data_IF_373079878775
#
_entry.id   IF_373079878775
#
_cell.length_a   1.000
_cell.length_b   1.000
_cell.length_c   1.000
_cell.angle_alpha   90.00
_cell.angle_beta   90.00
_cell.angle_gamma   90.00
#
_symmetry.space_group_name_H-M   'P 1'
#
loop_
_entity.id
_entity.type
_entity.pdbx_description
1 polymer ?
#
# COMPACT_ATOMS: atom_id res chain seq x y z
N UNK A 1 0.67 -16.99 -16.40
CA UNK A 1 0.38 -15.23 -16.25
C UNK A 1 1.42 -14.77 -15.75
N UNK A 2 2.24 -13.67 -15.93
CA UNK A 2 3.26 -12.66 -15.09
C UNK A 2 2.79 -11.16 -15.19
N UNK A 3 3.15 -10.67 -14.14
CA UNK A 3 2.97 -9.10 -14.31
C UNK A 3 4.36 -8.19 -14.60
N UNK A 4 5.60 -9.12 -14.62
CA UNK A 4 6.55 -8.67 -15.61
C UNK A 4 6.62 -8.36 -16.87
N UNK A 5 7.06 -7.55 -17.53
CA UNK A 5 7.04 -7.27 -18.82
C UNK A 5 8.45 -8.48 -19.48
N UNK A 6 9.10 -8.88 -18.46
CA UNK A 6 10.02 -9.32 -18.95
C UNK A 6 10.39 -10.68 -19.11
N UNK A 7 10.34 -11.17 -20.86
CA UNK A 7 10.19 -11.94 -21.50
C UNK A 7 11.40 -13.29 -21.19
N UNK A 8 12.07 -12.25 -20.95
CA UNK A 8 13.70 -13.40 -21.19
C UNK A 8 13.61 -14.44 -19.53
N UNK A 9 12.90 -13.56 -18.79
CA UNK A 9 12.94 -14.79 -17.33
C UNK A 9 12.10 -16.06 -17.71
N UNK A 10 11.36 -16.08 -18.99
CA UNK A 10 10.30 -17.18 -19.82
C UNK A 10 11.40 -18.00 -20.45
N UNK A 11 12.49 -17.81 -21.51
CA UNK A 11 12.78 -18.58 -21.93
C UNK A 11 13.13 -19.78 -21.79
N UNK A 12 13.31 -20.59 -20.76
CA UNK A 12 13.15 -22.29 -20.32
C UNK A 12 11.71 -22.63 -20.93
N UNK A 13 10.82 -21.78 -21.75
CA UNK A 13 10.02 -22.34 -21.99
C UNK A 13 9.59 -22.60 -23.97
N UNK A 14 10.97 -22.95 -23.69
CA UNK A 14 11.61 -23.68 -25.04
C UNK A 14 11.18 -22.39 -26.29
N UNK A 15 10.57 -21.07 -26.42
CA UNK A 15 10.31 -20.74 -27.38
C UNK A 15 8.79 -20.54 -27.31
N UNK A 16 8.41 -20.72 -26.34
CA UNK A 16 6.59 -20.65 -26.00
C UNK A 16 5.77 -19.04 -26.38
N UNK A 17 5.06 -18.83 -27.24
CA UNK A 17 4.39 -17.66 -27.99
C UNK A 17 3.83 -17.07 -26.55
N UNK A 18 4.12 -15.77 -26.40
CA UNK A 18 3.55 -14.97 -25.61
C UNK A 18 2.93 -14.05 -25.99
N UNK A 19 1.67 -13.96 -25.25
CA UNK A 19 0.76 -12.54 -25.65
C UNK A 19 0.95 -11.32 -24.79
N UNK A 20 1.21 -10.18 -25.04
CA UNK A 20 1.18 -8.99 -24.19
C UNK A 20 0.27 -8.30 -24.46
N UNK A 21 -0.67 -7.92 -23.26
CA UNK A 21 -1.47 -6.83 -22.92
C UNK A 21 -0.67 -5.55 -22.37
N UNK A 22 -1.19 -4.33 -23.26
CA UNK A 22 -1.08 -2.96 -22.96
C UNK A 22 -1.63 -2.43 -21.59
N UNK A 23 -1.02 -1.96 -20.65
CA UNK A 23 -1.40 -1.63 -19.14
C UNK A 23 -1.72 -0.30 -19.42
N UNK A 24 -3.23 0.02 -18.76
CA UNK A 24 -2.98 1.85 -18.55
C UNK A 24 -2.71 1.91 -17.56
N UNK A 25 -1.58 3.14 -17.74
CA UNK A 25 -1.12 3.81 -16.51
C UNK A 25 -1.75 5.06 -16.78
N UNK A 26 -1.84 5.90 -15.41
CA UNK A 26 -1.67 7.28 -15.14
C UNK A 26 -0.60 7.70 -15.23
N UNK A 27 -0.44 9.12 -15.29
CA UNK A 27 0.57 9.89 -14.43
C UNK A 27 0.17 9.82 -12.91
N UNK A 28 1.75 9.78 -12.01
CA UNK A 28 1.60 9.92 -10.60
C UNK A 28 2.98 10.11 -10.48
N UNK A 29 2.72 11.59 -9.36
CA UNK A 29 3.91 12.08 -9.36
C UNK A 29 4.75 11.15 -8.22
N UNK A 30 6.03 11.59 -7.46
CA UNK A 30 6.90 10.33 -6.48
C UNK A 30 7.52 11.53 -5.70
N UNK A 31 7.38 11.36 -4.69
CA UNK A 31 7.76 12.36 -3.67
C UNK A 31 8.60 11.61 -2.84
N UNK A 32 9.85 12.25 -2.20
CA UNK A 32 10.58 11.21 -1.72
C UNK A 32 11.43 11.92 -0.28
N UNK A 33 11.60 11.36 0.94
CA UNK A 33 11.70 11.68 2.21
C UNK A 33 13.40 12.13 1.99
N UNK A 34 14.30 13.60 2.32
CA UNK A 34 14.85 14.16 1.71
C UNK A 34 16.19 13.01 2.44
N UNK A 35 15.68 12.41 3.39
CA UNK A 35 16.76 11.55 4.36
C UNK A 35 16.02 9.97 4.55
N UNK A 36 16.44 9.20 5.21
CA UNK A 36 16.35 8.28 5.77
C UNK A 36 15.51 8.41 6.75
N UNK A 37 14.25 7.72 7.36
CA UNK A 37 13.56 7.62 8.80
C UNK A 37 13.59 6.89 8.85
N UNK A 38 13.75 6.81 10.46
CA UNK A 38 14.25 5.53 11.33
C UNK A 38 12.63 5.06 12.23
N UNK A 39 11.69 5.69 12.13
CA UNK A 39 10.51 5.65 12.56
C UNK A 39 9.72 5.35 11.18
N UNK A 40 9.26 4.94 10.59
CA UNK A 40 8.09 4.84 9.56
C UNK A 40 6.42 4.79 10.02
N UNK A 41 6.48 4.61 10.64
CA UNK A 41 5.33 4.25 11.57
C UNK A 41 4.66 6.06 11.56
N UNK A 42 5.08 6.82 12.26
CA UNK A 42 5.15 8.11 12.80
C UNK A 42 5.12 8.91 11.49
N UNK A 43 6.22 9.16 10.47
CA UNK A 43 6.06 9.29 9.23
C UNK A 43 5.00 9.48 8.49
N UNK A 44 4.25 8.00 8.40
CA UNK A 44 3.29 7.17 7.74
C UNK A 44 1.82 7.77 8.27
N UNK A 45 1.93 8.55 9.63
CA UNK A 45 0.58 9.43 10.22
C UNK A 45 1.15 10.66 10.28
N UNK A 46 2.08 11.35 10.37
CA UNK A 46 2.06 12.90 9.40
C UNK A 46 2.07 12.79 8.50
N UNK A 47 2.19 11.72 7.47
CA UNK A 47 1.66 11.90 5.67
C UNK A 47 0.43 12.07 5.26
N UNK A 48 -0.35 11.18 6.06
CA UNK A 48 -1.27 10.98 6.15
C UNK A 48 -2.27 12.39 6.43
N UNK A 49 -2.10 13.18 7.35
CA UNK A 49 -2.55 14.05 8.04
C UNK A 49 -2.54 15.41 7.73
N UNK A 50 -0.88 15.37 6.75
CA UNK A 50 -0.56 16.36 5.53
C UNK A 50 -1.37 16.35 4.27
N UNK A 51 -2.25 15.40 3.47
CA UNK A 51 -2.28 14.96 3.02
C UNK A 51 -4.33 14.71 2.88
N UNK A 52 -4.28 14.32 4.18
CA UNK A 52 -5.79 14.55 4.53
C UNK A 52 -7.02 15.90 4.40
N UNK A 53 -5.62 17.22 4.90
CA UNK A 53 -5.71 18.28 5.37
C UNK A 53 -5.62 19.41 4.49
N UNK A 54 -4.35 19.11 3.19
CA UNK A 54 -3.90 20.03 2.22
C UNK A 54 -4.59 19.59 1.09
N UNK A 55 -4.76 18.39 0.76
CA UNK A 55 -5.52 18.09 -0.74
C UNK A 55 -6.31 18.03 -0.78
N UNK A 56 -6.83 17.93 -2.31
CA UNK A 56 -8.17 17.80 -2.98
C UNK A 56 -8.69 16.45 -2.35
N UNK A 57 -10.08 16.24 -2.95
CA UNK A 57 -10.85 15.47 -2.62
C UNK A 57 -10.21 13.92 -3.72
N UNK A 58 -10.27 12.82 -2.40
CA UNK A 58 -9.57 11.66 -2.60
C UNK A 58 -9.07 10.58 -1.80
N UNK A 59 -9.20 9.55 -1.62
CA UNK A 59 -8.87 8.18 -0.93
C UNK A 59 -7.56 8.10 -0.85
N UNK A 60 -6.64 7.39 0.26
CA UNK A 60 -5.31 7.69 0.72
C UNK A 60 -4.69 5.96 0.57
N UNK A 61 -4.04 5.69 -0.44
CA UNK A 61 -3.36 4.47 0.13
C UNK A 61 -1.74 4.10 0.62
N UNK A 62 -2.02 4.17 1.69
CA UNK A 62 -1.47 4.37 2.64
C UNK A 62 -0.14 3.22 2.41
N UNK A 63 0.63 2.99 3.48
CA UNK A 63 1.85 2.35 2.93
C UNK A 63 2.61 1.61 4.74
N UNK A 64 1.63 0.14 4.97
CA UNK A 64 2.66 -0.58 6.28
C UNK A 64 2.50 -2.18 5.74
N UNK A 65 2.77 -2.49 7.57
CA UNK A 65 3.87 -3.91 7.26
C UNK A 65 3.15 -5.15 7.53
N UNK A 66 2.18 -5.08 8.66
CA UNK A 66 1.48 -6.25 9.05
C UNK A 66 0.67 -5.50 10.14
N UNK A 67 -0.17 -6.75 11.07
CA UNK A 67 -1.65 -6.28 11.52
C UNK A 67 -1.37 -5.55 12.83
N UNK A 68 -0.33 -5.74 13.37
CA UNK A 68 0.51 -4.79 14.92
C UNK A 68 0.68 -3.38 14.29
N UNK A 69 1.04 -3.04 12.77
CA UNK A 69 1.31 -2.26 12.65
C UNK A 69 0.35 -1.19 11.86
N UNK A 70 -0.98 -1.63 11.37
CA UNK A 70 -2.11 -1.48 10.55
C UNK A 70 -2.76 -0.91 12.08
N UNK A 71 -2.94 -2.26 13.08
CA UNK A 71 -3.97 -1.94 13.56
C UNK A 71 -3.50 -0.35 15.10
N UNK A 72 -2.21 -0.68 15.15
CA UNK A 72 -1.55 0.63 15.53
C UNK A 72 -1.60 2.17 15.03
N UNK A 73 -1.68 2.01 13.90
CA UNK A 73 -1.45 3.38 13.27
C UNK A 73 -2.78 3.20 12.85
N UNK A 74 -4.29 2.92 12.54
CA UNK A 74 -5.78 2.92 12.63
C UNK A 74 -5.84 3.38 14.02
N UNK A 75 -5.46 3.10 15.25
CA UNK A 75 -6.05 3.51 16.03
C UNK A 75 -5.38 4.36 16.81
N UNK A 76 -4.06 4.81 16.23
CA UNK A 76 -3.51 6.42 16.42
C UNK A 76 -4.52 7.26 15.30
N UNK A 77 -4.86 7.13 14.04
CA UNK A 77 -5.58 7.97 13.50
C UNK A 77 -6.99 8.14 14.00
N UNK A 78 -7.36 7.01 14.58
CA UNK A 78 -8.91 7.18 15.51
C UNK A 78 -8.50 8.15 16.72
N UNK A 79 -7.79 8.25 17.19
CA UNK A 79 -7.25 8.99 18.53
C UNK A 79 -6.87 10.55 18.08
N UNK A 80 -6.07 10.56 16.77
CA UNK A 80 -5.80 12.32 16.50
C UNK A 80 -6.94 12.63 15.97
N UNK A 81 -8.19 11.83 15.13
CA UNK A 81 -9.29 12.66 14.35
C UNK A 81 -10.20 13.02 15.01
N UNK A 82 -10.24 12.76 16.73
CA UNK A 82 -10.78 13.19 17.91
C UNK A 82 -10.52 14.72 18.40
N UNK A 83 -9.22 15.19 17.96
CA UNK A 83 -8.62 15.99 18.51
C UNK A 83 -8.58 17.12 17.17
N UNK A 84 -9.36 17.03 15.91
CA UNK A 84 -9.35 17.57 14.76
C UNK A 84 -10.72 18.43 14.96
N UNK A 85 -11.42 19.36 14.67
CA UNK A 85 -12.52 20.10 14.56
C UNK A 85 -13.42 19.34 13.38
N UNK A 86 -14.79 19.10 14.04
CA UNK A 86 -16.12 18.31 13.50
C UNK A 86 -15.54 17.95 11.82
N UNK A 87 -15.83 18.97 11.28
CA UNK A 87 -15.84 19.54 9.78
C UNK A 87 -14.03 18.80 9.01
N UNK A 88 -13.45 18.52 9.32
CA UNK A 88 -12.03 17.68 9.32
C UNK A 88 -12.06 16.50 9.92
N UNK A 89 -13.45 15.86 10.41
CA UNK A 89 -12.94 14.13 10.60
C UNK A 89 -13.33 13.24 9.67
N UNK A 90 -14.08 13.81 8.56
CA UNK A 90 -14.24 13.10 7.19
C UNK A 90 -13.29 12.24 7.11
N UNK A 91 -12.57 11.36 7.64
CA UNK A 91 -12.00 10.42 7.54
C UNK A 91 -11.88 8.87 7.71
N UNK A 92 -12.12 7.75 7.00
CA UNK A 92 -12.46 6.22 7.11
C UNK A 92 -11.78 5.55 7.04
N UNK A 93 -11.27 4.73 8.32
CA UNK A 93 -10.16 3.94 8.16
C UNK A 93 -10.45 2.45 7.74
N UNK A 94 -9.86 1.71 6.99
CA UNK A 94 -10.09 0.97 6.43
C UNK A 94 -9.27 0.40 6.30
N UNK A 95 -8.50 -1.39 7.48
CA UNK A 95 -7.40 -2.37 6.98
C UNK A 95 -7.68 -2.87 5.93
N UNK A 96 -6.96 -3.77 5.66
CA UNK A 96 -7.22 -5.37 4.64
C UNK A 96 -5.86 -6.31 5.32
N UNK A 97 -6.45 -6.69 5.99
CA UNK A 97 -5.15 -8.07 6.23
C UNK A 97 -5.71 -9.30 5.68
N UNK A 98 -4.37 -10.43 5.42
CA UNK A 98 -4.80 -11.84 4.87
C UNK A 98 -5.91 -12.53 4.89
N UNK A 99 -6.34 -12.74 6.65
CA UNK A 99 -6.85 -13.06 7.75
C UNK A 99 -8.38 -12.40 7.70
N UNK A 100 -8.77 -11.69 7.08
CA UNK A 100 -10.39 -11.07 7.17
C UNK A 100 -11.07 -11.87 6.56
N UNK A 101 -12.48 -12.04 6.82
CA UNK A 101 -13.36 -12.50 5.48
C UNK A 101 -13.50 -11.78 4.41
N UNK A 102 -13.83 -12.85 2.99
CA UNK A 102 -13.86 -11.86 1.99
C UNK A 102 -14.80 -10.90 1.86
N UNK A 103 -15.73 -11.26 2.45
CA UNK A 103 -16.62 -9.99 2.87
C UNK A 103 -16.39 -8.87 3.45
N UNK A 104 -15.76 -8.47 4.28
CA UNK A 104 -14.67 -7.77 5.17
C UNK A 104 -13.64 -6.67 4.33
N UNK A 105 -12.91 -7.98 3.39
CA UNK A 105 -11.81 -7.15 2.49
C UNK A 105 -12.81 -6.34 1.55
N UNK A 106 -13.99 -7.07 0.69
CA UNK A 106 -14.57 -6.29 -0.37
C UNK A 106 -15.11 -5.03 0.11
N UNK A 107 -15.17 -4.78 1.11
CA UNK A 107 -15.88 -3.25 2.24
C UNK A 107 -14.58 -2.36 1.31
N UNK A 108 -13.72 -2.64 1.29
CA UNK A 108 -12.48 -1.56 0.99
C UNK A 108 -12.80 -0.91 -0.59
N UNK A 109 -13.15 -1.71 -1.25
CA UNK A 109 -13.80 -1.59 -2.69
C UNK A 109 -15.00 -0.15 -2.95
N UNK A 110 -15.64 -0.50 -1.94
CA UNK A 110 -17.30 0.34 -2.01
C UNK A 110 -16.66 1.81 -1.89
N UNK A 111 -17.47 2.35 -2.33
CA UNK A 111 -17.45 4.00 -2.33
C UNK A 111 -17.47 4.43 -0.91
N UNK A 112 -17.15 5.78 -0.84
CA UNK A 112 -16.73 6.60 0.72
C UNK A 112 -18.19 7.01 0.81
N UNK A 113 -18.50 7.25 1.69
CA UNK A 113 -19.57 7.88 1.82
C UNK A 113 -19.07 9.43 1.57
N UNK A 114 -20.13 10.36 1.03
CA UNK A 114 -19.97 11.73 0.67
C UNK A 114 -19.19 13.10 1.70
N UNK A 115 -17.88 13.06 0.94
CA UNK A 115 -16.82 13.54 1.70
C UNK A 115 -15.91 13.39 2.43
N UNK A 116 -16.31 11.79 3.01
CA UNK A 116 -15.01 10.88 3.06
C UNK A 116 -14.07 10.71 2.33
N UNK A 117 -12.73 10.24 3.40
CA UNK A 117 -11.63 10.00 1.80
C UNK A 117 -11.19 8.89 2.82
N UNK A 118 -11.28 7.45 2.02
CA UNK A 118 -11.11 5.94 2.63
C UNK A 118 -9.66 6.03 2.59
N UNK A 119 -8.78 5.28 3.86
CA UNK A 119 -7.48 4.94 3.37
C UNK A 119 -7.44 3.18 2.89
N UNK A 120 -6.24 2.80 2.42
CA UNK A 120 -6.10 1.28 3.02
C UNK A 120 -4.56 1.13 2.76
N UNK A 121 -3.68 -0.56 3.52
CA UNK A 121 -2.06 -0.02 4.10
C UNK A 121 -1.39 -1.59 3.63
N UNK A 122 -0.29 -1.49 2.67
CA UNK A 122 0.69 -2.11 2.31
C UNK A 122 2.25 -2.08 2.23
N UNK A 123 3.06 -1.74 2.70
CA UNK A 123 4.03 -0.47 3.12
C UNK A 123 5.40 0.21 1.45
N UNK A 124 5.93 -0.99 1.46
CA UNK A 124 7.75 -0.06 1.00
C UNK A 124 8.71 -1.07 1.43
N UNK A 125 7.61 -2.00 2.47
CA UNK A 125 8.36 -3.39 3.20
C UNK A 125 7.80 -4.59 2.75
N UNK A 126 8.53 -5.85 3.05
CA UNK A 126 7.26 -7.12 3.12
C UNK A 126 7.78 -7.71 4.00
N UNK A 127 7.57 -8.66 4.61
CA UNK A 127 7.52 -9.89 5.64
C UNK A 127 7.81 -11.09 4.48
N UNK A 128 9.39 -11.26 4.28
CA UNK A 128 9.73 -12.11 3.36
C UNK A 128 10.53 -13.50 3.81
N UNK A 129 9.98 -14.67 3.55
CA UNK A 129 10.98 -15.81 3.95
C UNK A 129 12.48 -15.78 3.47
N UNK A 130 13.44 -15.68 4.43
CA UNK A 130 14.48 -16.18 4.50
C UNK A 130 15.49 -16.80 4.79
N UNK A 131 16.13 -17.86 3.76
CA UNK A 131 16.72 -18.91 4.79
C UNK A 131 18.26 -19.11 5.35
N UNK A 132 18.58 -18.70 6.30
CA UNK A 132 19.90 -18.87 6.94
C UNK A 132 20.41 -19.71 7.17
N UNK A 133 21.76 -20.29 6.02
CA UNK A 133 22.76 -21.59 5.95
C UNK A 133 23.14 -21.44 7.16
N UNK A 134 23.68 -20.63 8.22
CA UNK A 134 24.53 -20.61 9.27
C UNK A 134 23.57 -21.51 10.15
N UNK A 135 22.52 -20.86 10.41
CA UNK A 135 21.27 -21.88 11.37
C UNK A 135 21.07 -22.98 10.64
N UNK A 136 20.63 -23.45 9.42
CA UNK A 136 20.07 -24.42 9.11
C UNK A 136 18.36 -23.98 8.67
N UNK A 137 17.98 -22.80 8.82
CA UNK A 137 16.54 -22.45 9.33
C UNK A 137 16.18 -21.42 8.55
N UNK A 138 14.84 -21.63 7.86
CA UNK A 138 14.05 -21.10 7.28
C UNK A 138 13.33 -19.46 8.80
N UNK A 139 13.36 -17.96 8.25
CA UNK A 139 12.99 -17.08 8.80
C UNK A 139 12.19 -16.32 8.29
N UNK A 140 11.05 -15.45 8.87
CA UNK A 140 10.04 -14.87 7.87
C UNK A 140 10.69 -13.36 8.65
N UNK A 141 11.32 -12.24 7.95
CA UNK A 141 11.98 -10.99 8.20
C UNK A 141 11.43 -9.90 7.29
N UNK A 142 10.96 -8.98 7.83
CA UNK A 142 10.73 -7.60 7.45
C UNK A 142 11.76 -6.89 6.53
N UNK A 143 11.92 -7.02 5.19
CA UNK A 143 12.63 -6.42 4.14
C UNK A 143 11.99 -4.96 3.44
N UNK A 144 12.89 -4.29 2.94
CA UNK A 144 12.56 -3.54 2.12
C UNK A 144 11.94 -4.00 0.72
N UNK A 145 10.97 -3.24 -0.02
CA UNK A 145 10.45 -4.23 -1.23
C UNK A 145 11.37 -3.65 -1.91
N UNK A 146 11.57 -4.47 -3.21
CA UNK A 146 12.06 -4.46 -4.45
C UNK A 146 12.06 -2.91 -5.52
N UNK A 147 12.30 -2.78 -6.15
CA UNK A 147 12.25 -1.53 -7.40
C UNK A 147 10.60 -1.80 -8.12
N UNK A 148 10.84 -3.58 -8.15
CA UNK A 148 9.29 -3.70 -8.81
C UNK A 148 8.38 -3.69 -8.31
N UNK A 149 8.31 -3.83 -6.93
CA UNK A 149 7.16 -4.12 -6.15
C UNK A 149 6.57 -2.95 -5.79
N UNK A 150 7.43 -1.43 -5.61
CA UNK A 150 7.48 -0.29 -5.31
C UNK A 150 6.30 0.31 -6.55
N UNK A 151 7.07 -0.57 -7.90
CA UNK A 151 6.66 0.57 -9.05
C UNK A 151 5.28 -0.26 -9.17
N UNK A 152 4.74 -1.34 -8.95
CA UNK A 152 3.90 -2.04 -8.97
C UNK A 152 2.59 -1.68 -7.95
N UNK A 153 2.88 -0.85 -7.17
CA UNK A 153 2.14 -0.47 -5.38
C UNK A 153 2.20 0.88 -5.92
N UNK A 154 2.70 1.88 -6.73
CA UNK A 154 2.37 2.79 -7.33
C UNK A 154 1.26 2.78 -8.77
N UNK A 155 1.34 1.65 -9.09
CA UNK A 155 0.41 1.24 -10.52
C UNK A 155 -0.51 1.27 -9.99
N UNK A 156 -0.96 0.12 -9.04
CA UNK A 156 -1.93 0.41 -7.93
C UNK A 156 -2.90 1.09 -7.12
N UNK A 157 -2.36 2.32 -7.04
CA UNK A 157 -2.51 3.75 -6.02
C UNK A 157 -3.24 4.40 -7.18
N UNK A 158 -2.36 4.34 -8.49
CA UNK A 158 -3.00 4.91 -9.33
C UNK A 158 -4.60 4.82 -9.83
N UNK A 159 -4.60 2.94 -10.33
CA UNK A 159 -5.82 2.42 -10.51
C UNK A 159 -6.88 2.84 -9.58
N UNK A 160 -6.84 2.94 -8.16
CA UNK A 160 -7.68 2.73 -7.00
C UNK A 160 -8.29 4.18 -6.85
N UNK A 161 -7.67 5.18 -7.05
CA UNK A 161 -7.77 7.00 -6.74
C UNK A 161 -8.30 7.10 -8.23
N UNK A 162 -7.47 6.96 -9.13
CA UNK A 162 -7.21 8.01 -10.36
C UNK A 162 -8.71 7.08 -11.07
N UNK A 163 -9.78 6.86 -10.67
CA UNK A 163 -10.86 6.06 -11.21
C UNK A 163 -12.07 7.09 -11.41
N UNK A 164 -11.84 8.71 -11.52
CA UNK A 164 -12.76 9.79 -11.36
C UNK A 164 -12.60 10.39 -12.60
#
# INVERSE_FOLDING_TARGET
MSASLELKCFEYFCGAKSVHLQGRQFPVDIFYTCHSVADYLDACLITIFQIHLGEGLGDILVFLTGQEEIESIERLINERLKQLPESSQMLLTMSILAALPSEQQMRVFASAPSGFRKYAVDPGFVKAHTYDPSKGMECLVVVPTSKFQALQRRCVAAFMIGSV
#
